data_IF_215131247125
#
_entry.id   IF_215131247125
#
_cell.length_a   1.000
_cell.length_b   1.000
_cell.length_c   1.000
_cell.angle_alpha   90.00
_cell.angle_beta   90.00
_cell.angle_gamma   90.00
#
_symmetry.space_group_name_H-M   'P 1'
#
loop_
_entity.id
_entity.type
_entity.pdbx_description
1 polymer ?
#
# COMPACT_ATOMS: atom_id res chain seq x y z
N UNK A 1 13.54 9.29 19.48
CA UNK A 1 12.64 9.81 19.73
C UNK A 1 13.12 11.48 20.01
N UNK A 2 13.83 11.33 21.35
CA UNK A 2 14.37 12.91 21.71
C UNK A 2 14.77 13.84 21.00
N UNK A 3 16.00 13.56 19.77
CA UNK A 3 16.48 14.05 19.19
C UNK A 3 15.81 15.18 18.41
N UNK A 4 14.23 14.32 18.02
CA UNK A 4 13.64 15.04 17.04
C UNK A 4 12.76 15.93 17.80
N UNK A 5 12.58 15.93 19.24
CA UNK A 5 11.64 16.81 19.61
C UNK A 5 12.59 18.25 20.06
N UNK A 6 14.25 18.30 19.91
CA UNK A 6 14.27 19.26 20.29
C UNK A 6 14.70 20.04 19.06
N UNK A 7 14.61 19.79 17.79
CA UNK A 7 14.80 20.52 16.90
C UNK A 7 13.56 21.22 16.35
N UNK A 8 12.20 20.33 16.97
CA UNK A 8 10.85 21.20 16.34
C UNK A 8 10.91 22.47 17.76
N UNK A 9 11.37 21.68 18.50
CA UNK A 9 11.29 23.00 19.82
C UNK A 9 12.23 24.64 19.46
N UNK A 10 12.63 24.34 18.29
CA UNK A 10 13.28 25.65 17.89
C UNK A 10 12.74 26.27 16.89
N UNK A 11 11.72 25.40 16.14
CA UNK A 11 11.20 26.39 14.96
C UNK A 11 9.39 26.35 15.68
N UNK A 12 9.08 25.74 15.98
CA UNK A 12 7.55 25.74 16.84
C UNK A 12 7.35 26.00 18.36
N UNK A 13 6.23 26.70 18.40
CA UNK A 13 5.99 26.92 19.63
C UNK A 13 5.15 25.64 20.27
N UNK A 14 5.18 25.99 21.37
CA UNK A 14 3.97 25.27 22.26
C UNK A 14 2.86 24.39 21.50
N UNK A 15 1.48 24.87 21.01
CA UNK A 15 0.57 24.68 20.22
C UNK A 15 0.66 23.64 19.09
N UNK A 16 2.01 24.45 18.12
CA UNK A 16 2.42 24.28 17.04
C UNK A 16 2.73 22.56 17.40
N UNK A 17 3.95 22.54 18.04
CA UNK A 17 4.37 20.85 18.86
C UNK A 17 3.04 20.14 18.74
N UNK A 18 2.41 20.11 19.57
CA UNK A 18 1.11 19.81 19.85
C UNK A 18 -0.04 19.74 19.30
N UNK A 19 -0.24 20.44 18.06
CA UNK A 19 -0.87 20.24 16.59
C UNK A 19 -0.28 19.26 15.76
N UNK A 20 1.03 19.07 15.85
CA UNK A 20 1.95 18.56 14.73
C UNK A 20 1.70 16.84 15.17
N UNK A 21 2.37 16.98 16.45
CA UNK A 21 2.09 15.69 17.76
C UNK A 21 0.52 14.92 17.29
N UNK A 22 -0.22 15.78 17.81
CA UNK A 22 -1.85 15.27 17.76
C UNK A 22 -2.17 14.73 15.95
N UNK A 23 -1.73 15.64 15.47
CA UNK A 23 -1.72 14.93 13.61
C UNK A 23 -0.99 13.78 13.61
N UNK A 24 0.23 13.68 13.53
CA UNK A 24 1.20 12.39 13.53
C UNK A 24 0.54 11.26 14.51
N UNK A 25 -0.46 11.17 15.43
CA UNK A 25 -1.00 10.27 16.60
C UNK A 25 -2.08 9.72 15.99
N UNK A 26 -2.43 10.47 14.45
CA UNK A 26 -3.60 10.34 13.70
C UNK A 26 -5.60 10.66 14.95
N UNK A 27 -4.88 12.04 15.69
CA UNK A 27 -5.60 12.33 16.29
C UNK A 27 -6.69 13.48 15.81
N UNK A 28 -7.96 13.68 16.02
CA UNK A 28 -8.96 14.86 15.37
C UNK A 28 -8.68 15.97 15.53
N UNK A 29 -7.90 17.03 14.83
CA UNK A 29 -8.11 18.33 15.23
C UNK A 29 -9.07 19.02 15.21
N UNK A 30 -8.60 20.03 16.23
CA UNK A 30 -9.94 21.35 16.22
C UNK A 30 -10.09 22.67 15.26
N UNK A 31 -11.24 23.14 14.80
CA UNK A 31 -10.33 23.97 13.81
C UNK A 31 -9.47 25.11 13.15
N UNK A 32 -9.09 25.46 15.05
CA UNK A 32 -8.07 26.49 15.38
C UNK A 32 -6.85 25.71 15.44
N UNK A 33 -6.29 24.24 15.45
CA UNK A 33 -5.34 23.77 14.68
C UNK A 33 -5.45 23.14 13.67
N UNK A 34 -6.43 22.94 12.75
CA UNK A 34 -6.11 22.94 11.17
C UNK A 34 -5.48 24.44 10.20
N UNK A 35 -6.15 25.69 10.81
CA UNK A 35 -5.41 26.87 10.91
C UNK A 35 -4.27 26.78 11.15
N UNK A 36 -3.81 26.59 12.15
CA UNK A 36 -2.41 26.75 12.41
C UNK A 36 -1.31 26.00 11.44
N UNK A 37 -2.07 24.43 11.12
CA UNK A 37 -1.47 23.86 10.43
C UNK A 37 -1.55 23.86 8.93
N UNK A 38 -2.43 24.85 8.31
CA UNK A 38 -1.84 25.36 6.89
C UNK A 38 -1.13 26.70 7.14
N UNK A 39 -1.47 27.37 7.80
CA UNK A 39 -0.86 29.03 8.13
C UNK A 39 0.00 29.19 8.46
N UNK A 40 0.65 28.62 9.56
CA UNK A 40 2.07 28.48 10.20
C UNK A 40 2.63 27.64 9.97
N UNK A 41 2.25 26.13 10.71
CA UNK A 41 3.53 25.01 10.34
C UNK A 41 3.92 25.08 9.48
N UNK A 42 3.10 24.52 8.22
CA UNK A 42 3.19 24.41 6.97
C UNK A 42 4.23 24.99 6.07
N UNK A 43 4.35 26.38 5.93
CA UNK A 43 5.03 27.27 5.41
C UNK A 43 6.50 27.50 6.41
N UNK A 44 6.04 27.10 7.50
CA UNK A 44 7.70 26.89 8.31
C UNK A 44 8.11 25.89 8.42
N UNK A 45 8.20 24.78 7.92
CA UNK A 45 8.78 23.33 7.65
C UNK A 45 8.91 23.61 6.03
N UNK A 46 8.61 24.30 5.49
CA UNK A 46 8.97 24.14 3.73
C UNK A 46 10.00 25.37 3.61
N UNK A 47 10.58 26.50 4.62
CA UNK A 47 11.21 27.22 4.89
C UNK A 47 12.34 26.65 5.25
N UNK A 48 12.12 25.83 6.45
CA UNK A 48 13.81 25.70 7.35
C UNK A 48 14.05 24.46 6.54
N UNK A 49 14.00 24.24 5.01
CA UNK A 49 15.04 23.31 4.82
C UNK A 49 14.72 21.93 5.21
N UNK A 50 13.78 21.33 5.74
CA UNK A 50 13.54 19.87 6.74
C UNK A 50 12.51 19.38 5.83
N UNK A 51 12.96 19.36 4.39
CA UNK A 51 12.51 19.17 2.82
C UNK A 51 13.53 17.30 2.63
N UNK A 52 14.10 17.48 3.16
CA UNK A 52 15.60 16.46 2.87
C UNK A 52 15.45 15.41 3.45
N UNK A 53 15.15 15.39 4.50
CA UNK A 53 14.79 14.69 5.88
C UNK A 53 13.35 13.49 5.90
N UNK A 54 13.04 13.00 5.05
CA UNK A 54 11.93 12.35 5.13
C UNK A 54 10.65 12.21 6.41
N UNK A 55 9.63 12.35 5.45
CA UNK A 55 8.46 11.66 6.17
C UNK A 55 7.87 12.60 6.38
N UNK A 56 7.84 13.65 6.88
CA UNK A 56 6.53 14.43 7.90
C UNK A 56 6.22 15.50 6.67
N UNK A 57 6.10 15.89 5.59
CA UNK A 57 4.90 16.62 5.07
C UNK A 57 4.52 15.56 4.22
N UNK A 58 4.69 14.40 3.83
CA UNK A 58 4.26 13.38 3.23
C UNK A 58 2.85 13.11 4.29
N UNK A 59 3.02 12.62 5.40
CA UNK A 59 2.15 12.80 6.41
C UNK A 59 1.05 14.02 7.16
N UNK A 60 1.68 14.99 6.85
CA UNK A 60 0.43 16.47 6.56
C UNK A 60 -0.26 16.36 5.69
N UNK A 61 0.27 16.14 4.55
CA UNK A 61 -0.49 16.29 3.16
C UNK A 61 -1.11 15.65 2.25
N UNK A 62 -1.98 14.08 3.32
CA UNK A 62 -2.75 13.12 3.01
C UNK A 62 -3.63 13.59 2.65
N UNK A 63 -3.69 14.04 1.31
CA UNK A 63 -5.25 14.49 0.99
C UNK A 63 -5.94 13.45 0.65
N UNK A 64 -7.25 13.98 1.41
CA UNK A 64 -8.22 12.37 1.88
C UNK A 64 -9.35 12.52 0.84
N UNK A 65 -8.92 12.64 -0.25
CA UNK A 65 -9.63 12.56 -1.66
C UNK A 65 -9.05 12.01 -2.62
N UNK A 66 -7.83 10.78 -2.00
CA UNK A 66 -8.02 9.97 -3.29
C UNK A 66 -9.31 9.03 -3.98
N UNK A 67 -9.41 9.53 -5.47
CA UNK A 67 -10.09 8.46 -6.06
C UNK A 67 -10.64 7.30 -6.15
N UNK A 68 -10.72 6.39 -4.67
CA UNK A 68 -10.67 5.15 -4.79
C UNK A 68 -12.17 4.45 -5.68
N UNK A 69 -13.42 5.47 -6.58
CA UNK A 69 -13.71 4.62 -7.50
C UNK A 69 -12.65 4.68 -9.10
N UNK A 70 -11.34 4.95 -9.48
CA UNK A 70 -10.79 4.74 -10.21
C UNK A 70 -10.28 3.22 -10.22
N UNK A 71 -9.48 3.08 -9.01
CA UNK A 71 -9.04 1.21 -8.68
C UNK A 71 -10.39 0.93 -9.25
N UNK A 72 -11.74 1.06 -8.41
CA UNK A 72 -12.64 0.01 -8.55
C UNK A 72 -12.97 0.17 -9.42
N UNK A 73 -13.47 0.84 -10.72
CA UNK A 73 -13.83 0.73 -11.87
C UNK A 73 -12.62 -0.36 -12.72
N UNK A 74 -11.33 0.34 -12.87
CA UNK A 74 -10.48 -0.51 -12.91
C UNK A 74 -10.33 -2.19 -13.04
N UNK A 75 -10.54 -2.46 -11.80
CA UNK A 75 -10.67 -3.98 -11.30
C UNK A 75 -11.70 -4.42 -12.27
N UNK A 76 -12.99 -3.79 -11.93
CA UNK A 76 -14.12 -4.28 -12.91
C UNK A 76 -13.80 -4.71 -14.25
N UNK A 77 -12.83 -3.95 -14.76
CA UNK A 77 -12.63 -4.17 -16.02
C UNK A 77 -11.52 -5.09 -16.42
N UNK A 78 -10.82 -5.68 -15.09
CA UNK A 78 -9.82 -6.80 -15.33
C UNK A 78 -10.39 -8.36 -14.76
N UNK A 79 -11.81 -8.17 -14.45
CA UNK A 79 -12.83 -9.46 -14.05
C UNK A 79 -12.52 -9.60 -12.82
N UNK A 80 -12.67 -8.22 -12.05
CA UNK A 80 -13.12 -8.30 -10.43
C UNK A 80 -14.08 -7.36 -10.25
N UNK A 81 -15.29 -7.70 -10.01
CA UNK A 81 -16.36 -6.91 -10.38
C UNK A 81 -16.46 -6.65 -8.32
N UNK A 82 -16.18 -5.37 -8.36
CA UNK A 82 -16.68 -4.95 -6.18
C UNK A 82 -18.14 -4.47 -6.81
N UNK A 83 -19.20 -4.63 -5.27
CA UNK A 83 -20.46 -4.40 -5.36
C UNK A 83 -21.16 -3.23 -5.92
N UNK A 84 -21.86 -2.93 -6.28
CA UNK A 84 -23.11 -2.21 -7.04
C UNK A 84 -22.71 -0.88 -7.15
N UNK A 85 -21.80 -0.34 -8.35
CA UNK A 85 -20.80 0.47 -8.76
C UNK A 85 -22.08 0.34 -10.75
N UNK A 86 -22.51 1.63 -10.62
CA UNK A 86 -23.24 2.15 -11.72
C UNK A 86 -22.62 2.52 -12.53
N UNK A 87 -22.73 2.09 -14.08
CA UNK A 87 -21.67 2.31 -15.20
C UNK A 87 -20.34 3.58 -15.09
N UNK A 88 -19.33 3.95 -14.61
CA UNK A 88 -18.63 5.13 -15.62
C UNK A 88 -17.30 4.33 -16.25
N UNK A 89 -17.37 4.80 -17.10
CA UNK A 89 -15.68 4.34 -17.86
C UNK A 89 -14.82 4.87 -17.41
N UNK A 90 -13.66 4.08 -16.74
CA UNK A 90 -12.62 4.42 -16.14
C UNK A 90 -11.73 4.18 -17.42
N UNK A 91 -10.13 4.88 -17.54
CA UNK A 91 -9.07 4.73 -18.50
C UNK A 91 -8.58 3.35 -18.04
N UNK A 92 -8.75 2.35 -18.75
CA UNK A 92 -7.55 1.12 -18.77
C UNK A 92 -6.47 1.59 -18.74
N UNK A 93 -5.58 1.50 -17.73
CA UNK A 93 -4.16 0.83 -17.19
C UNK A 93 -3.94 -0.57 -17.42
N UNK A 94 -2.11 -0.50 -17.89
CA UNK A 94 -1.30 -1.74 -17.22
C UNK A 94 -1.76 -2.60 -16.78
N UNK A 95 -1.91 -3.85 -16.01
CA UNK A 95 -2.20 -4.74 -15.23
C UNK A 95 -1.08 -4.31 -14.16
N UNK A 96 0.37 -4.35 -14.91
CA UNK A 96 1.47 -4.17 -13.69
C UNK A 96 1.52 -2.60 -13.43
N UNK A 97 0.69 -1.89 -13.59
CA UNK A 97 0.47 -0.21 -13.79
C UNK A 97 -0.58 -0.35 -12.29
N UNK A 98 -1.24 -1.49 -12.59
CA UNK A 98 -2.71 -1.58 -11.33
C UNK A 98 -2.44 -2.26 -10.25
N UNK A 99 -1.29 -3.15 -10.03
CA UNK A 99 -0.91 -4.30 -9.45
C UNK A 99 0.05 -2.76 -8.18
N UNK A 100 0.75 -2.22 -9.19
CA UNK A 100 1.58 -1.69 -8.12
C UNK A 100 0.87 0.10 -7.93
N UNK A 101 0.02 -0.04 -8.07
CA UNK A 101 -0.54 1.49 -7.80
C UNK A 101 -1.45 0.40 -6.61
N UNK A 102 -1.89 -0.11 -6.50
CA UNK A 102 -2.77 -0.83 -5.27
C UNK A 102 -1.80 -1.80 -4.43
N UNK A 103 -0.94 -1.91 -4.52
CA UNK A 103 0.33 -1.93 -3.66
C UNK A 103 1.05 -0.53 -2.72
N UNK A 104 1.00 -0.17 -3.64
CA UNK A 104 1.77 1.48 -3.05
C UNK A 104 0.84 2.80 -2.64
N UNK A 105 -0.05 3.31 -3.30
CA UNK A 105 -1.20 3.81 -3.12
C UNK A 105 -2.09 3.79 -2.54
N UNK A 106 -2.93 2.17 -2.85
CA UNK A 106 -4.04 2.19 -2.24
C UNK A 106 -4.22 0.54 -1.52
N UNK A 107 -3.06 0.47 -0.76
CA UNK A 107 -2.54 -0.79 0.30
C UNK A 107 -3.99 -1.71 0.75
N UNK A 108 -5.20 -1.47 0.49
CA UNK A 108 -6.09 -1.56 1.15
C UNK A 108 -6.36 -3.34 0.89
N UNK A 109 -7.33 -4.11 2.03
CA UNK A 109 -6.96 -5.55 1.72
C UNK A 109 -7.92 -6.11 0.51
N UNK A 110 -9.16 -5.54 0.31
CA UNK A 110 -9.95 -5.34 -0.68
C UNK A 110 -9.12 -5.71 -2.20
N UNK A 111 -8.67 -4.49 -2.02
CA UNK A 111 -7.78 -4.51 -3.03
C UNK A 111 -6.92 -5.10 -3.75
N UNK A 112 -5.67 -5.75 -2.68
CA UNK A 112 -4.57 -6.48 -2.68
C UNK A 112 -4.96 -8.14 -2.99
N UNK A 113 -6.45 -8.56 -2.74
CA UNK A 113 -7.28 -9.74 -2.53
C UNK A 113 -7.83 -9.62 -4.25
N UNK A 114 -7.64 -8.65 -5.14
CA UNK A 114 -8.04 -8.91 -6.33
C UNK A 114 -7.27 -9.31 -6.85
N UNK A 115 -5.85 -9.01 -6.86
CA UNK A 115 -4.52 -9.35 -7.32
C UNK A 115 -4.22 -10.55 -7.57
N UNK A 116 -4.59 -11.56 -7.08
CA UNK A 116 -4.17 -12.90 -7.27
C UNK A 116 -5.53 -13.16 -8.47
N UNK A 117 -6.72 -13.00 -8.31
CA UNK A 117 -7.87 -13.44 -9.22
C UNK A 117 -7.78 -11.98 -10.76
N UNK A 118 -7.13 -10.91 -10.81
CA UNK A 118 -6.29 -10.62 -12.53
C UNK A 118 -5.26 -11.21 -12.75
N UNK A 119 -4.72 -11.67 -11.94
CA UNK A 119 -2.86 -12.47 -12.46
C UNK A 119 -3.84 -13.86 -13.03
N UNK A 120 -4.56 -14.14 -12.64
CA UNK A 120 -5.31 -15.72 -13.46
C UNK A 120 -6.38 -15.30 -14.40
N UNK A 121 -7.35 -13.94 -14.18
CA UNK A 121 -7.80 -13.71 -15.24
C UNK A 121 -6.99 -12.97 -16.57
N UNK A 122 -5.85 -12.56 -16.64
CA UNK A 122 -5.47 -11.71 -17.60
C UNK A 122 -3.90 -12.06 -17.44
N UNK A 123 -2.95 -11.82 -18.47
CA UNK A 123 -1.59 -11.86 -18.80
C UNK A 123 -1.11 -11.10 -18.54
N UNK A 124 0.45 -11.04 -17.80
CA UNK A 124 1.26 -10.07 -17.44
C UNK A 124 1.95 -9.87 -18.27
N UNK A 125 2.69 -8.55 -18.26
CA UNK A 125 4.82 -8.69 -18.77
C UNK A 125 5.58 -8.94 -17.44
N UNK A 126 5.86 -9.80 -17.27
CA UNK A 126 7.01 -10.32 -16.49
C UNK A 126 7.81 -9.44 -16.34
N UNK A 127 8.71 -8.80 -16.84
CA UNK A 127 10.10 -7.93 -17.12
C UNK A 127 9.50 -6.54 -16.41
N UNK A 128 8.63 -5.97 -17.02
CA UNK A 128 7.68 -4.62 -16.50
C UNK A 128 7.07 -4.88 -14.91
N UNK A 129 6.64 -5.89 -14.43
CA UNK A 129 6.62 -6.04 -13.13
C UNK A 129 7.60 -6.15 -12.78
N UNK A 130 8.58 -6.78 -12.73
CA UNK A 130 10.00 -7.31 -12.16
C UNK A 130 10.44 -5.39 -11.92
N UNK A 131 10.48 -4.71 -13.07
CA UNK A 131 11.30 -3.68 -13.14
C UNK A 131 10.23 -2.39 -11.94
N UNK A 132 8.91 -2.58 -12.13
CA UNK A 132 8.31 -1.85 -11.10
C UNK A 132 8.11 -1.96 -9.93
N UNK A 133 7.96 -3.09 -9.50
CA UNK A 133 8.28 -4.18 -8.07
C UNK A 133 9.43 -3.50 -7.29
N UNK A 134 10.72 -3.68 -8.19
CA UNK A 134 12.27 -3.03 -7.72
C UNK A 134 12.08 -2.15 -7.51
N UNK A 135 11.70 -0.67 -8.48
CA UNK A 135 11.71 0.44 -8.24
C UNK A 135 11.10 0.64 -7.21
N UNK A 136 10.20 0.16 -6.79
CA UNK A 136 9.10 0.42 -5.56
C UNK A 136 9.52 -0.62 -4.15
N UNK A 137 10.26 -1.04 -4.56
CA UNK A 137 10.83 -2.04 -3.24
C UNK A 137 9.28 -2.70 -2.69
N UNK A 138 8.67 -3.61 -3.76
CA UNK A 138 7.53 -4.15 -3.28
C UNK A 138 7.79 -5.48 -4.10
N UNK A 139 9.21 -6.14 -4.21
CA UNK A 139 8.78 -7.58 -4.86
C UNK A 139 8.43 -8.67 -4.10
N UNK A 140 8.37 -8.33 -2.80
CA UNK A 140 8.14 -9.68 -1.76
C UNK A 140 6.93 -9.34 -1.80
N UNK A 141 6.27 -8.40 -1.86
CA UNK A 141 4.41 -8.23 -1.91
C UNK A 141 3.94 -8.84 -3.32
N UNK A 142 4.31 -9.07 -4.45
CA UNK A 142 3.77 -9.23 -5.73
C UNK A 142 4.47 -10.61 -5.82
N UNK A 143 5.28 -11.10 -5.36
CA UNK A 143 5.96 -12.65 -5.22
C UNK A 143 4.91 -13.40 -4.55
N UNK A 144 4.47 -13.24 -3.55
CA UNK A 144 3.85 -13.87 -2.40
C UNK A 144 2.10 -13.81 -3.14
N UNK A 145 2.02 -12.65 -3.89
CA UNK A 145 0.41 -12.37 -4.36
C UNK A 145 0.95 -13.49 -5.82
N UNK A 146 1.80 -13.73 -6.63
CA UNK A 146 1.86 -14.29 -7.49
C UNK A 146 2.11 -15.81 -7.16
N UNK A 147 2.58 -16.26 -5.77
CA UNK A 147 2.34 -17.49 -5.42
C UNK A 147 1.20 -17.72 -4.76
N UNK A 148 0.25 -16.84 -4.61
CA UNK A 148 -1.03 -17.02 -4.16
C UNK A 148 -2.03 -17.37 -5.42
N UNK A 149 -1.64 -16.92 -6.14
CA UNK A 149 -2.68 -16.75 -8.11
C UNK A 149 -1.86 -18.69 -8.01
N UNK A 150 -0.95 -18.69 -8.41
CA UNK A 150 -0.75 -20.27 -8.81
C UNK A 150 -1.14 -21.29 -7.97
N UNK A 151 -0.79 -20.92 -6.99
CA UNK A 151 -1.98 -22.32 -5.43
C UNK A 151 -3.21 -22.18 -6.40
N UNK A 152 -4.19 -20.85 -6.24
CA UNK A 152 -5.56 -20.85 -6.33
C UNK A 152 -5.62 -21.96 -8.24
N UNK A 153 -4.91 -21.32 -8.56
CA UNK A 153 -4.83 -21.90 -10.31
C UNK A 153 -3.28 -22.44 -10.68
N UNK A 154 -2.99 -23.11 -11.41
CA UNK A 154 -1.65 -23.33 -11.80
C UNK A 154 -1.18 -22.38 -13.00
N UNK A 155 -0.92 -21.22 -13.29
CA UNK A 155 0.13 -20.32 -13.65
C UNK A 155 1.54 -20.74 -14.27
N UNK A 156 1.53 -21.85 -15.49
CA UNK A 156 2.97 -22.17 -15.68
C UNK A 156 3.66 -20.75 -16.45
N UNK A 157 3.21 -19.99 -17.12
CA UNK A 157 4.15 -18.61 -17.60
C UNK A 157 4.58 -17.69 -16.72
N UNK A 158 4.39 -18.23 -15.14
CA UNK A 158 4.81 -17.34 -13.90
C UNK A 158 5.79 -18.10 -13.48
N UNK A 159 5.79 -19.83 -13.18
CA UNK A 159 6.76 -20.04 -12.39
C UNK A 159 8.11 -19.61 -12.35
N UNK A 160 8.43 -19.85 -13.77
CA UNK A 160 10.04 -18.93 -13.59
C UNK A 160 10.28 -17.80 -12.60
N UNK A 161 9.15 -16.87 -13.00
CA UNK A 161 9.24 -15.62 -12.72
C UNK A 161 8.98 -15.73 -10.42
N UNK A 162 8.10 -16.71 -10.41
CA UNK A 162 7.93 -16.66 -9.24
C UNK A 162 9.59 -17.29 -8.36
N UNK A 163 10.05 -18.16 -9.26
CA UNK A 163 11.39 -18.71 -8.54
C UNK A 163 12.08 -17.64 -8.79
N UNK A 164 12.48 -16.82 -9.45
CA UNK A 164 13.65 -15.99 -9.64
C UNK A 164 12.80 -14.77 -8.19
N UNK A 165 11.87 -14.45 -8.07
CA UNK A 165 11.40 -13.83 -7.03
C UNK A 165 11.69 -14.18 -5.47
N UNK A 166 11.33 -15.81 -5.58
CA UNK A 166 11.82 -16.35 -4.72
C UNK A 166 13.67 -16.58 -3.88
N UNK A 167 14.42 -16.18 -4.67
CA UNK A 167 15.33 -16.56 -4.90
C UNK A 167 15.99 -15.04 -4.80
N UNK A 168 15.67 -13.49 -5.41
CA UNK A 168 15.80 -12.40 -4.97
C UNK A 168 14.91 -11.37 -4.12
N UNK A 169 14.50 -12.19 -3.13
CA UNK A 169 13.40 -11.52 -2.19
C UNK A 169 14.13 -10.69 -1.35
N UNK A 170 14.12 -9.26 -1.05
CA UNK A 170 14.09 -8.51 -0.07
C UNK A 170 14.32 -9.22 1.27
N UNK A 171 15.71 -8.75 2.04
CA UNK A 171 15.14 -8.94 3.59
C UNK A 171 14.91 -8.52 4.54
N UNK A 172 14.33 -7.09 4.25
CA UNK A 172 13.69 -6.49 5.25
C UNK A 172 12.48 -6.71 4.90
N UNK A 173 11.94 -7.26 6.73
CA UNK A 173 9.55 -7.08 6.70
C UNK A 173 9.30 -6.05 6.58
N UNK A 174 8.20 -6.26 5.82
CA UNK A 174 7.18 -5.13 5.10
C UNK A 174 6.05 -5.57 5.67
N UNK A 175 5.17 -4.72 5.64
CA UNK A 175 3.34 -4.65 5.70
C UNK A 175 2.65 -5.39 4.15
N UNK A 176 2.20 -5.89 4.61
CA UNK A 176 0.93 -6.44 3.14
C UNK A 176 -0.01 -5.43 2.97
N UNK A 177 -0.62 -5.26 4.02
CA UNK A 177 -1.63 -4.23 4.19
C UNK A 177 -1.12 -2.86 5.69
N UNK A 178 -1.81 -1.82 5.70
CA UNK A 178 -1.70 -1.06 6.37
C UNK A 178 -2.26 -1.95 7.60
N UNK A 179 -1.92 -1.40 9.11
CA UNK A 179 -1.87 -1.94 10.18
C UNK A 179 -1.49 -2.09 11.24
N UNK A 180 -1.77 -2.82 12.60
CA UNK A 180 -0.56 -2.60 13.81
C UNK A 180 0.58 -4.01 13.80
N UNK A 181 1.84 -3.40 13.66
CA UNK A 181 3.15 -4.41 13.76
C UNK A 181 3.07 -5.23 14.75
N UNK A 182 3.46 -4.77 15.63
CA UNK A 182 2.95 -6.43 16.89
C UNK A 182 2.02 -7.45 16.76
N UNK A 183 0.94 -6.99 16.47
CA UNK A 183 -0.47 -7.65 16.10
C UNK A 183 -0.10 -8.47 15.22
N UNK A 184 0.60 -7.95 13.84
CA UNK A 184 0.61 -8.41 12.54
C UNK A 184 1.84 -9.12 12.85
N UNK A 185 2.90 -9.33 13.81
CA UNK A 185 3.83 -10.34 13.47
C UNK A 185 3.59 -11.55 14.54
N UNK A 186 2.62 -11.37 15.84
CA UNK A 186 1.97 -12.25 15.80
C UNK A 186 1.22 -13.02 15.38
N UNK A 187 0.65 -12.65 14.49
CA UNK A 187 -0.72 -12.99 13.26
C UNK A 187 -0.40 -13.49 12.15
N UNK A 188 0.24 -13.29 11.69
CA UNK A 188 1.03 -13.69 10.26
C UNK A 188 1.09 -14.82 9.78
N UNK A 189 0.13 -15.45 8.66
CA UNK A 189 0.35 -16.62 8.79
C UNK A 189 1.94 -17.08 8.22
N UNK A 190 2.27 -17.92 8.44
CA UNK A 190 3.86 -19.00 7.85
C UNK A 190 4.31 -18.21 6.18
N UNK A 191 3.35 -18.60 5.47
CA UNK A 191 3.40 -18.07 4.28
C UNK A 191 3.89 -16.91 4.01
N UNK A 192 3.18 -15.66 4.80
CA UNK A 192 3.52 -14.67 5.05
C UNK A 192 4.48 -14.67 5.15
N UNK A 193 5.06 -14.86 6.11
CA UNK A 193 6.62 -14.67 6.89
C UNK A 193 7.48 -15.31 6.36
N UNK A 194 7.52 -16.08 5.00
CA UNK A 194 8.33 -16.63 4.03
C UNK A 194 8.92 -15.69 3.19
N UNK A 195 7.91 -14.70 2.86
CA UNK A 195 8.10 -13.54 1.99
C UNK A 195 8.59 -12.42 2.70
N UNK A 196 9.06 -12.42 4.15
CA UNK A 196 9.58 -11.56 4.84
C UNK A 196 8.05 -10.37 4.81
N UNK A 197 6.78 -10.52 5.12
CA UNK A 197 6.08 -9.91 5.18
C UNK A 197 4.83 -10.26 6.03
N UNK A 198 4.31 -9.07 6.70
CA UNK A 198 3.30 -8.93 7.79
C UNK A 198 1.94 -8.84 7.20
N UNK A 199 1.00 -9.46 7.47
CA UNK A 199 -0.54 -8.93 7.07
C UNK A 199 -1.42 -10.33 7.57
N UNK A 200 -2.68 -9.72 7.44
CA UNK A 200 -3.63 -10.79 7.88
C UNK A 200 -4.72 -11.57 6.86
N UNK A 201 -3.95 -12.10 5.76
CA UNK A 201 -4.69 -12.97 4.70
C UNK A 201 -4.61 -14.11 4.94
N UNK A 202 -5.64 -14.72 5.16
CA UNK A 202 -5.58 -16.62 5.29
C UNK A 202 -5.69 -17.24 3.76
N UNK A 203 -5.48 -18.78 3.73
CA UNK A 203 -5.54 -18.85 2.64
C UNK A 203 -6.93 -19.68 2.07
N UNK A 204 -8.05 -19.30 3.13
CA UNK A 204 -9.08 -19.50 2.88
C UNK A 204 -9.98 -18.20 2.52
N UNK A 205 -9.76 -17.08 2.49
CA UNK A 205 -10.18 -16.17 2.14
C UNK A 205 -9.90 -16.50 0.61
N UNK A 206 -9.00 -16.44 -0.03
CA UNK A 206 -8.47 -16.41 -1.56
C UNK A 206 -9.10 -17.48 -1.79
N UNK A 207 -9.01 -18.51 -0.95
CA UNK A 207 -10.07 -19.97 -1.56
C UNK A 207 -11.56 -19.22 -2.07
N UNK A 208 -12.10 -18.88 -1.40
CA UNK A 208 -13.45 -18.48 -1.05
C UNK A 208 -13.77 -17.32 -2.44
N UNK A 209 -12.69 -16.63 -2.76
CA UNK A 209 -13.24 -15.46 -3.73
C UNK A 209 -12.55 -16.43 -5.14
N UNK A 210 -11.81 -17.59 -4.90
CA UNK A 210 -11.63 -18.14 -6.04
C UNK A 210 -13.16 -18.91 -6.84
N UNK A 211 -13.60 -19.55 -5.84
CA UNK A 211 -14.58 -20.01 -6.24
C UNK A 211 -16.23 -18.71 -6.97
N UNK A 212 -16.20 -17.45 -6.52
CA UNK A 212 -17.26 -16.28 -7.02
C UNK A 212 -16.50 -16.10 -8.18
N UNK A 213 -15.54 -15.92 -8.72
CA UNK A 213 -14.63 -15.18 -9.54
C UNK A 213 -14.20 -16.56 -10.72
N UNK A 214 -13.84 -17.61 -10.31
CA UNK A 214 -13.27 -18.37 -11.73
C UNK A 214 -14.15 -19.68 -11.27
#
# INVERSE_FOLDING_TARGET
MLIKEQLMRKIFGKVEINTIVRKMEGRKLKQIEKNYLYRSIRPKLIAAGILTQNNILREINKDKRKNIFFIEYNLDSYGYEMFSIKKKRAKKISIENLIIKILTEYPYARFIEAIPIILIKNKINKFKLLELSSMYGIKNKVGYLIETAIMLKKLDYLEDFLDYLKNSKDKEISLLVEGDYDFLEETSPERIKKWNLLGRFFDKDFKKLNEVYL
#
